data_IF_912056371540
#
_entry.id   IF_912056371540
#
_cell.length_a   1.000
_cell.length_b   1.000
_cell.length_c   1.000
_cell.angle_alpha   90.00
_cell.angle_beta   90.00
_cell.angle_gamma   90.00
#
_symmetry.space_group_name_H-M   'P 1'
#
loop_
_entity.id
_entity.type
_entity.pdbx_description
1 polymer ?
#
# COMPACT_ATOMS: atom_id res chain seq x y z
N UNK A 1 0.43 23.39 -32.70
CA UNK A 1 -1.00 23.28 -31.38
C UNK A 1 -0.61 21.97 -30.64
N UNK A 2 0.11 22.04 -29.22
CA UNK A 2 1.15 20.98 -28.96
C UNK A 2 0.01 20.08 -28.57
N UNK A 3 0.42 19.16 -28.30
CA UNK A 3 -0.47 17.85 -27.73
C UNK A 3 0.51 17.43 -26.13
N UNK A 4 -0.47 18.08 -25.68
CA UNK A 4 -0.06 17.99 -24.04
C UNK A 4 -0.73 16.06 -23.74
N UNK A 5 0.41 15.59 -23.93
CA UNK A 5 -0.22 14.29 -23.41
C UNK A 5 -0.48 14.06 -21.85
N UNK A 6 -1.74 13.32 -22.10
CA UNK A 6 -3.01 13.08 -21.00
C UNK A 6 -2.22 11.92 -19.72
N UNK A 7 -0.74 12.21 -19.47
CA UNK A 7 -0.81 11.04 -18.54
C UNK A 7 -1.81 11.23 -16.82
N UNK A 8 -2.19 10.32 -16.73
CA UNK A 8 -3.01 10.37 -15.84
C UNK A 8 -2.11 10.18 -14.64
N UNK A 9 -2.35 11.41 -13.22
CA UNK A 9 -1.75 11.35 -12.20
C UNK A 9 -2.22 10.48 -11.28
N UNK A 10 -1.13 10.22 -10.50
CA UNK A 10 -1.60 8.88 -9.40
C UNK A 10 -2.81 9.26 -8.05
N UNK A 11 -2.65 10.55 -7.99
CA UNK A 11 -3.70 11.15 -7.60
C UNK A 11 -5.42 11.25 -7.60
N UNK A 12 -5.79 10.14 -9.03
CA UNK A 12 -7.34 10.35 -9.12
C UNK A 12 -7.40 8.74 -8.35
N UNK A 13 -6.88 8.22 -7.77
CA UNK A 13 -7.95 6.99 -7.25
C UNK A 13 -7.69 7.44 -5.63
N UNK A 14 -8.86 7.46 -4.82
CA UNK A 14 -9.63 7.10 -3.79
C UNK A 14 -8.46 8.41 -2.59
N UNK A 15 -9.15 9.68 -2.86
CA UNK A 15 -8.60 10.59 -1.91
C UNK A 15 -9.26 10.16 -0.72
N UNK A 16 -8.52 10.16 0.24
CA UNK A 16 -8.38 9.72 1.82
C UNK A 16 -7.69 10.75 2.92
N UNK A 17 -8.65 11.79 3.57
CA UNK A 17 -7.77 12.30 4.52
C UNK A 17 -7.07 11.59 5.79
N UNK A 18 -5.78 11.61 5.74
CA UNK A 18 -4.49 10.94 6.11
C UNK A 18 -4.43 12.25 7.99
N UNK A 19 -4.45 11.55 8.86
CA UNK A 19 -4.04 12.61 9.88
C UNK A 19 -2.95 11.70 10.91
N UNK A 20 -1.73 12.04 10.02
CA UNK A 20 -0.29 11.48 10.84
C UNK A 20 -0.31 12.25 12.11
N UNK A 21 -0.15 11.42 13.02
CA UNK A 21 -0.21 11.59 14.28
C UNK A 21 1.86 11.04 14.58
N UNK A 22 2.82 12.19 14.30
CA UNK A 22 4.52 12.05 14.65
C UNK A 22 4.26 12.10 15.82
N UNK A 23 4.74 11.40 16.87
CA UNK A 23 5.12 11.61 18.00
C UNK A 23 6.37 10.89 17.89
N UNK A 24 7.58 12.46 17.18
CA UNK A 24 8.85 12.18 16.83
C UNK A 24 9.30 12.93 18.43
N UNK A 25 10.11 12.52 19.16
CA UNK A 25 11.37 13.00 19.70
C UNK A 25 12.77 13.38 18.77
N UNK A 26 12.45 14.54 18.47
CA UNK A 26 13.41 15.60 17.79
C UNK A 26 13.89 15.14 16.38
N UNK A 27 13.70 15.14 15.47
CA UNK A 27 13.56 15.44 13.88
C UNK A 27 12.87 15.84 12.84
N UNK A 28 13.38 17.21 12.60
CA UNK A 28 12.60 17.88 11.17
C UNK A 28 11.25 17.97 10.93
N UNK A 29 10.32 18.65 11.23
CA UNK A 29 8.93 19.08 11.13
C UNK A 29 8.79 19.48 9.30
N UNK A 30 9.83 18.10 8.46
CA UNK A 30 9.48 18.63 7.61
C UNK A 30 9.79 17.28 6.03
N UNK A 31 10.07 16.48 6.97
CA UNK A 31 10.74 15.28 5.99
C UNK A 31 10.01 14.58 5.38
N UNK A 32 10.05 14.32 4.19
CA UNK A 32 8.86 13.48 3.17
C UNK A 32 8.68 11.90 3.76
N UNK A 33 7.68 11.39 3.48
CA UNK A 33 7.93 10.12 3.81
C UNK A 33 8.70 9.54 3.09
N UNK A 34 9.55 8.70 3.33
CA UNK A 34 10.59 6.92 3.31
C UNK A 34 9.69 6.32 2.04
N UNK A 35 8.56 5.97 2.54
CA UNK A 35 7.64 5.29 1.09
C UNK A 35 6.17 5.97 1.34
N UNK A 36 5.24 5.75 0.15
CA UNK A 36 4.32 6.16 0.00
C UNK A 36 3.76 4.88 -0.73
N UNK A 37 1.66 5.74 -0.65
CA UNK A 37 1.05 3.98 -1.00
C UNK A 37 0.51 3.19 -0.39
N UNK A 38 0.70 3.31 1.23
CA UNK A 38 0.29 2.13 1.77
C UNK A 38 -0.92 1.80 1.99
N UNK A 39 -1.93 2.95 1.10
CA UNK A 39 -3.67 2.63 1.19
C UNK A 39 -3.79 1.85 0.38
N UNK A 40 -2.93 1.65 -1.34
CA UNK A 40 -3.12 0.72 -2.11
C UNK A 40 -2.81 -0.56 -2.24
N UNK A 41 -1.62 -0.61 -1.63
CA UNK A 41 -1.31 -2.66 -0.73
C UNK A 41 -2.02 -3.43 -1.03
N UNK A 42 -3.42 -3.50 -1.40
CA UNK A 42 -3.98 -4.79 -1.56
C UNK A 42 -3.70 -5.05 -3.13
N UNK A 43 -3.74 -3.92 -4.02
CA UNK A 43 -2.94 -4.07 -4.94
C UNK A 43 -1.60 -5.39 -5.60
N UNK A 44 -0.88 -5.91 -4.38
CA UNK A 44 -0.36 -6.84 -4.55
C UNK A 44 -0.74 -8.22 -4.82
N UNK A 45 -2.03 -8.00 -4.56
CA UNK A 45 -3.46 -9.27 -4.85
C UNK A 45 -4.09 -8.91 -5.81
N UNK A 46 -3.58 -8.13 -6.43
CA UNK A 46 -5.06 -8.16 -7.89
C UNK A 46 -4.60 -9.45 -8.82
N UNK A 47 -5.35 -9.90 -9.52
CA UNK A 47 -5.14 -10.87 -10.26
C UNK A 47 -4.18 -10.34 -11.38
N UNK A 48 -4.31 -9.43 -12.00
CA UNK A 48 -2.92 -9.44 -12.60
C UNK A 48 -1.41 -9.42 -12.74
N UNK A 49 -1.38 -9.50 -10.96
CA UNK A 49 -0.10 -9.47 -10.27
C UNK A 49 0.28 -10.45 -9.87
N UNK A 50 -0.65 -12.04 -10.18
CA UNK A 50 -0.26 -12.78 -9.34
C UNK A 50 0.92 -13.85 -10.06
N UNK A 51 1.46 -13.49 -11.18
CA UNK A 51 2.80 -13.87 -11.68
C UNK A 51 3.97 -13.46 -11.35
N UNK A 52 3.77 -11.98 -10.63
CA UNK A 52 5.33 -11.17 -9.99
C UNK A 52 5.00 -11.76 -8.51
N UNK A 53 4.62 -12.33 -8.28
CA UNK A 53 4.41 -13.04 -6.75
C UNK A 53 4.25 -14.76 -6.45
N UNK A 54 5.37 -14.67 -5.09
CA UNK A 54 4.94 -16.36 -4.86
C UNK A 54 4.03 -16.41 -4.04
N UNK A 55 3.32 -17.53 -3.60
CA UNK A 55 2.19 -17.41 -2.67
C UNK A 55 2.11 -19.15 -2.06
N UNK A 56 2.03 -18.62 -0.48
CA UNK A 56 2.01 -19.70 0.24
C UNK A 56 1.30 -20.19 1.47
N UNK A 57 0.38 -20.79 1.45
CA UNK A 57 -1.22 -21.06 2.50
C UNK A 57 -0.52 -21.58 3.27
N UNK A 58 -0.34 -20.82 4.67
CA UNK A 58 0.14 -20.83 6.32
C UNK A 58 -0.86 -21.78 6.89
N UNK A 59 -1.87 -22.01 6.82
CA UNK A 59 -3.06 -22.27 7.78
C UNK A 59 -3.96 -21.60 7.79
N UNK A 60 -4.99 -21.89 9.18
CA UNK A 60 -6.47 -20.90 9.74
C UNK A 60 -5.63 -19.87 10.96
N UNK A 61 -6.30 -19.01 11.27
CA UNK A 61 -5.55 -18.30 12.64
C UNK A 61 -6.97 -17.37 12.55
N UNK A 62 -7.25 -17.52 13.99
CA UNK A 62 -8.33 -16.54 14.16
C UNK A 62 -8.00 -15.18 14.53
N UNK A 63 -8.26 -14.31 13.70
CA UNK A 63 -7.76 -12.49 14.21
C UNK A 63 -8.97 -11.65 14.45
N UNK A 64 -8.87 -10.74 15.52
CA UNK A 64 -10.01 -9.68 15.17
C UNK A 64 -11.35 -9.64 15.16
N UNK A 65 -11.59 -11.50 15.66
CA UNK A 65 -12.94 -11.80 15.94
C UNK A 65 -13.71 -12.51 14.26
N UNK A 66 -12.28 -12.83 13.56
CA UNK A 66 -12.32 -13.25 12.12
C UNK A 66 -11.71 -14.62 12.03
N UNK A 67 -12.18 -15.59 11.59
CA UNK A 67 -11.55 -16.79 11.01
C UNK A 67 -10.77 -16.82 9.89
N UNK A 68 -10.22 -16.75 9.63
CA UNK A 68 -8.76 -16.30 8.55
C UNK A 68 -7.73 -17.56 7.66
N UNK A 69 -7.85 -17.67 6.83
CA UNK A 69 -7.12 -17.98 5.92
C UNK A 69 -5.50 -17.09 5.94
N UNK A 70 -4.53 -17.77 6.36
CA UNK A 70 -3.38 -16.87 6.48
C UNK A 70 -2.48 -17.35 5.24
N UNK A 71 -1.52 -16.19 4.01
CA UNK A 71 -1.67 -16.78 3.16
C UNK A 71 0.19 -15.46 2.84
N UNK A 72 1.13 -16.52 2.89
CA UNK A 72 2.00 -15.66 2.67
C UNK A 72 2.75 -15.42 1.29
N UNK A 73 3.38 -14.32 0.85
CA UNK A 73 3.61 -13.94 -0.47
C UNK A 73 5.18 -13.38 -0.59
N UNK A 74 5.77 -13.46 -1.70
CA UNK A 74 6.75 -12.95 -1.89
C UNK A 74 7.16 -12.29 -2.91
N UNK A 75 7.40 -11.29 -3.73
CA UNK A 75 7.17 -10.60 -4.81
C UNK A 75 8.75 -11.37 -5.34
N UNK A 76 9.14 -11.69 -6.92
CA UNK A 76 10.17 -11.88 -7.47
C UNK A 76 10.84 -10.71 -8.34
N UNK A 77 11.84 -10.55 -7.77
CA UNK A 77 12.75 -9.62 -8.48
C UNK A 77 12.72 -9.70 -9.99
N UNK A 78 12.54 -8.81 -11.39
CA UNK A 78 12.68 -9.14 -12.91
C UNK A 78 11.00 -9.38 -12.96
N UNK A 79 9.67 -9.65 -12.14
CA UNK A 79 8.96 -10.52 -13.10
C UNK A 79 7.96 -8.96 -12.65
N UNK A 80 7.97 -8.29 -11.35
CA UNK A 80 6.80 -7.31 -11.00
C UNK A 80 7.09 -6.08 -11.85
N UNK A 81 6.27 -5.40 -12.34
CA UNK A 81 6.01 -4.19 -13.39
C UNK A 81 6.16 -2.73 -12.96
N UNK A 82 5.89 -2.64 -11.62
CA UNK A 82 5.69 -1.55 -11.25
C UNK A 82 5.97 -1.56 -9.64
N UNK A 83 7.54 -1.78 -9.15
CA UNK A 83 7.53 -1.75 -7.84
C UNK A 83 7.53 -0.76 -7.30
N UNK A 84 7.40 -1.27 -5.47
CA UNK A 84 7.34 0.10 -4.88
C UNK A 84 8.91 1.08 -5.14
N UNK A 85 8.59 2.43 -4.12
CA UNK A 85 10.07 2.89 -4.19
C UNK A 85 10.05 3.88 -3.18
N UNK A 86 11.31 3.60 -3.24
CA UNK A 86 11.88 4.94 -2.02
C UNK A 86 12.89 5.94 -2.57
N UNK A 87 12.00 7.11 -1.96
CA UNK A 87 13.17 8.22 -2.42
C UNK A 87 14.47 8.59 -1.59
N UNK A 88 15.88 8.29 -2.21
CA UNK A 88 16.61 8.87 -1.46
C UNK A 88 17.51 9.77 -2.08
N UNK A 89 17.71 11.10 -1.68
CA UNK A 89 19.00 12.18 -2.78
C UNK A 89 18.42 12.20 -3.92
N UNK A 90 17.03 12.63 -4.30
CA UNK A 90 16.39 12.96 -5.61
C UNK A 90 16.54 10.87 -6.37
N UNK A 91 16.81 10.35 -5.97
CA UNK A 91 16.55 9.14 -6.78
C UNK A 91 15.70 8.29 -6.36
N UNK A 92 14.77 7.75 -7.27
CA UNK A 92 13.79 6.29 -6.98
C UNK A 92 14.56 5.30 -7.10
N UNK A 93 14.74 4.62 -5.91
CA UNK A 93 15.39 3.19 -5.57
C UNK A 93 14.15 2.29 -5.49
N UNK A 94 13.64 1.39 -6.02
CA UNK A 94 12.75 -0.13 -6.27
C UNK A 94 12.85 -0.99 -4.84
N UNK A 95 11.82 -0.86 -4.48
CA UNK A 95 11.86 -1.63 -3.24
C UNK A 95 10.45 -3.34 -3.69
N UNK A 96 10.70 -4.10 -3.22
CA UNK A 96 10.13 -5.33 -3.00
C UNK A 96 9.56 -5.82 -1.80
N UNK A 97 8.07 -6.87 -2.02
CA UNK A 97 7.45 -6.81 -0.90
C UNK A 97 7.50 -8.26 -0.64
N UNK A 98 7.68 -8.71 0.83
CA UNK A 98 6.98 -10.03 1.12
C UNK A 98 6.11 -9.99 2.21
N UNK A 99 5.49 -10.95 2.80
CA UNK A 99 4.50 -10.87 3.87
C UNK A 99 3.34 -11.26 4.06
N UNK A 100 2.17 -11.07 4.66
CA UNK A 100 1.26 -11.79 5.05
C UNK A 100 0.24 -11.17 4.87
N UNK A 101 -1.03 -11.69 4.35
CA UNK A 101 -1.97 -11.54 4.31
C UNK A 101 -2.96 -12.38 5.20
N UNK A 102 -4.08 -12.18 5.87
CA UNK A 102 -4.85 -12.45 6.59
C UNK A 102 -6.12 -12.36 5.88
N UNK A 103 -7.13 -13.36 5.11
CA UNK A 103 -7.95 -13.32 4.58
C UNK A 103 -9.20 -14.45 5.42
N UNK A 104 -10.59 -12.81 5.27
CA UNK A 104 -11.35 -13.76 5.90
C UNK A 104 -12.11 -15.10 5.25
N UNK A 105 -12.20 -16.43 6.12
CA UNK A 105 -12.66 -17.27 5.15
C UNK A 105 -14.14 -17.19 5.12
N UNK A 106 -14.91 -16.57 4.84
CA UNK A 106 -16.59 -16.59 5.16
C UNK A 106 -16.61 -15.96 3.52
N UNK A 107 -15.49 -15.07 3.52
CA UNK A 107 -16.06 -14.22 2.20
C UNK A 107 -14.85 -13.80 1.37
N UNK A 108 -13.51 -14.21 1.59
CA UNK A 108 -12.15 -13.73 1.17
C UNK A 108 -11.71 -12.79 0.75
N UNK A 109 -12.08 -11.63 1.66
CA UNK A 109 -11.93 -10.18 1.94
C UNK A 109 -10.40 -10.26 2.53
N UNK A 110 -9.41 -9.32 2.66
CA UNK A 110 -7.94 -9.14 3.14
C UNK A 110 -8.30 -8.34 4.42
N UNK A 111 -8.43 -8.57 5.55
CA UNK A 111 -8.80 -8.27 6.55
C UNK A 111 -7.57 -7.58 7.62
N UNK A 112 -6.31 -8.19 7.31
CA UNK A 112 -4.86 -7.74 7.99
C UNK A 112 -4.33 -7.89 6.35
N UNK A 113 -3.12 -6.85 6.17
CA UNK A 113 -2.17 -7.39 5.82
C UNK A 113 -0.72 -6.47 6.35
N UNK A 114 0.17 -7.39 6.69
CA UNK A 114 1.84 -7.57 6.90
C UNK A 114 2.55 -7.22 5.69
N UNK A 115 3.51 -6.12 4.97
CA UNK A 115 4.24 -6.55 4.49
C UNK A 115 5.89 -5.69 5.12
N UNK A 116 7.01 -6.82 4.67
CA UNK A 116 8.26 -6.65 5.39
C UNK A 116 8.75 -6.52 3.75
N UNK A 117 10.07 -5.32 3.52
CA UNK A 117 11.36 -5.24 2.89
C UNK A 117 11.52 -6.89 2.29
N UNK A 118 11.51 -7.26 1.22
CA UNK A 118 12.42 -8.42 0.97
C UNK A 118 13.57 -8.57 0.57
N UNK A 119 14.49 -7.57 1.08
CA UNK A 119 15.84 -7.02 0.59
C UNK A 119 16.30 -5.71 1.20
N UNK A 120 17.15 -5.80 2.29
CA UNK A 120 17.88 -4.46 2.45
C UNK A 120 18.36 -4.08 1.59
N UNK A 121 18.08 -2.77 1.50
CA UNK A 121 18.82 -1.53 0.50
C UNK A 121 20.02 -0.73 1.12
N UNK A 122 21.50 -1.38 1.43
CA UNK A 122 22.73 -0.66 1.87
C UNK A 122 22.95 0.82 1.09
N UNK A 123 22.95 0.75 -0.12
CA UNK A 123 23.22 1.91 -0.80
C UNK A 123 22.32 2.88 -0.22
N UNK A 124 21.21 3.10 0.12
CA UNK A 124 20.46 4.22 0.93
C UNK A 124 20.06 3.91 2.33
N UNK A 125 20.82 3.18 3.02
CA UNK A 125 21.00 2.72 3.91
C UNK A 125 19.45 1.93 4.51
N UNK A 126 18.97 1.87 4.00
CA UNK A 126 17.47 1.25 4.88
C UNK A 126 17.29 -0.30 4.74
N UNK A 127 17.10 -0.83 6.11
CA UNK A 127 17.35 -1.69 6.13
C UNK A 127 16.01 -2.88 6.51
N UNK A 128 15.21 -2.39 7.20
CA UNK A 128 14.02 -2.82 6.82
C UNK A 128 13.09 -1.12 6.50
N UNK A 129 11.82 -2.17 6.33
CA UNK A 129 10.25 -1.47 6.10
C UNK A 129 9.27 -2.55 6.23
N UNK A 130 8.37 -1.94 7.29
CA UNK A 130 7.08 -3.21 7.61
C UNK A 130 5.96 -2.26 7.29
N UNK A 131 4.83 -2.63 6.76
CA UNK A 131 3.31 -1.81 6.84
C UNK A 131 2.77 -3.00 7.51
N UNK A 132 1.61 -2.64 8.17
CA UNK A 132 0.81 -3.60 8.82
C UNK A 132 -0.66 -2.35 8.73
N UNK A 133 -1.30 -3.57 7.34
CA UNK A 133 -2.46 -2.70 7.21
C UNK A 133 -4.16 -2.89 7.90
N UNK A 134 -4.52 -2.43 8.37
CA UNK A 134 -5.80 -3.04 9.29
C UNK A 134 -7.00 -2.54 7.85
N UNK A 135 -7.58 -3.70 7.69
CA UNK A 135 -8.92 -2.95 6.71
C UNK A 135 -10.66 -3.04 7.58
N UNK A 136 -11.44 -2.37 7.00
CA UNK A 136 -12.63 -2.58 7.62
C UNK A 136 -13.22 -1.99 6.66
N UNK A 137 -15.03 -2.54 6.90
CA UNK A 137 -15.84 -1.69 6.33
C UNK A 137 -16.33 -0.23 5.97
N UNK A 138 -16.21 0.24 4.88
CA UNK A 138 -16.12 1.65 5.42
C UNK A 138 -17.45 2.24 4.52
N UNK A 139 -18.02 2.92 4.99
CA UNK A 139 -18.99 3.96 3.75
C UNK A 139 -18.58 5.27 3.05
N UNK A 140 -18.53 5.02 2.46
CA UNK A 140 -18.07 6.02 1.14
C UNK A 140 -19.67 6.76 0.66
N UNK A 141 -19.32 8.46 0.88
CA UNK A 141 -20.61 8.94 0.43
C UNK A 141 -21.01 8.72 -1.24
N UNK A 142 -22.35 8.67 -1.75
CA UNK A 142 -22.52 8.36 -3.20
C UNK A 142 -22.46 6.66 -3.79
N UNK A 143 -21.47 6.00 -2.67
CA UNK A 143 -21.47 4.87 -2.89
C UNK A 143 -22.93 3.69 -2.85
N UNK A 144 -22.98 2.56 -2.64
CA UNK A 144 -24.45 2.56 -2.36
C UNK A 144 -24.42 1.11 -1.40
N UNK A 145 -23.10 0.06 -1.61
CA UNK A 145 -23.00 -0.50 -0.89
C UNK A 145 -21.58 -0.14 0.23
N UNK A 146 -21.14 -0.36 1.30
CA UNK A 146 -19.43 -0.04 1.80
C UNK A 146 -18.82 -0.71 1.39
N UNK A 147 -17.66 -0.25 1.10
CA UNK A 147 -16.27 -0.95 0.70
C UNK A 147 -15.55 -1.26 1.76
N UNK A 148 -14.68 -2.50 1.62
CA UNK A 148 -13.94 -2.71 2.76
C UNK A 148 -12.57 -2.41 2.26
N UNK A 149 -12.00 -0.96 3.00
CA UNK A 149 -10.95 0.29 2.50
C UNK A 149 -9.67 -0.11 4.21
N UNK A 150 -8.66 0.11 3.52
CA UNK A 150 -7.81 0.64 5.08
C UNK A 150 -8.40 1.51 5.82
N UNK A 151 -8.21 1.30 7.24
CA UNK A 151 -8.16 1.94 8.05
C UNK A 151 -7.32 2.45 8.85
N UNK A 152 -6.48 1.78 9.11
CA UNK A 152 -5.38 2.29 9.70
C UNK A 152 -3.83 1.19 8.83
N UNK A 153 -3.16 2.35 8.51
CA UNK A 153 -1.51 1.56 8.20
C UNK A 153 -0.71 2.47 9.22
N UNK A 154 -0.02 0.93 9.89
CA UNK A 154 1.40 1.36 10.91
C UNK A 154 2.75 0.94 10.21
N UNK A 155 3.35 1.99 10.17
CA UNK A 155 4.45 1.96 9.20
C UNK A 155 5.78 1.61 10.64
N UNK A 156 6.85 0.63 10.36
CA UNK A 156 7.98 0.73 10.93
C UNK A 156 8.97 0.73 9.84
N UNK A 157 10.20 1.69 10.01
CA UNK A 157 11.09 1.60 9.34
C UNK A 157 12.42 1.89 9.97
N UNK A 158 13.83 1.04 9.39
CA UNK A 158 14.95 1.47 9.75
C UNK A 158 15.88 1.92 8.81
N UNK A 159 16.69 3.16 9.04
CA UNK A 159 17.17 3.95 8.23
C UNK A 159 18.46 4.16 8.34
N UNK A 160 19.55 3.99 8.00
CA UNK A 160 20.83 3.71 8.76
C UNK A 160 20.70 3.81 10.35
N UNK A 161 20.02 2.60 11.28
CA UNK A 161 19.79 2.04 12.71
C UNK A 161 19.19 3.08 13.30
N UNK A 162 18.61 4.10 12.74
CA UNK A 162 17.52 4.74 13.39
C UNK A 162 15.78 4.57 13.07
N UNK A 163 15.31 3.71 13.98
CA UNK A 163 13.82 3.13 13.75
C UNK A 163 12.89 4.43 13.71
N UNK A 164 11.92 4.44 12.71
CA UNK A 164 10.66 5.35 12.93
C UNK A 164 9.79 4.57 12.97
N UNK A 165 8.73 4.73 13.42
CA UNK A 165 7.00 4.45 13.40
C UNK A 165 6.14 5.23 13.25
N UNK A 166 5.64 5.28 12.14
CA UNK A 166 4.15 6.19 11.63
C UNK A 166 2.89 5.64 11.71
N UNK A 167 1.94 6.45 11.79
CA UNK A 167 0.91 5.63 12.03
C UNK A 167 -0.08 6.73 10.76
N UNK A 168 -0.71 5.96 10.28
CA UNK A 168 -1.77 6.50 9.26
C UNK A 168 -2.96 6.32 9.56
N UNK A 169 -4.02 7.13 9.93
CA UNK A 169 -5.48 6.91 9.81
C UNK A 169 -6.18 7.47 8.56
N UNK A 170 -6.94 6.63 7.83
CA UNK A 170 -7.40 6.86 6.69
C UNK A 170 -9.69 6.97 7.25
N UNK A 171 -9.36 8.23 6.63
CA UNK A 171 -10.77 8.34 6.95
C UNK A 171 -11.47 9.45 5.68
N UNK A 172 -13.29 9.73 5.51
CA UNK A 172 -13.17 10.37 5.02
C UNK A 172 -13.14 10.16 2.87
N UNK A 173 -12.91 8.82 3.01
CA UNK A 173 -13.23 8.57 1.28
C UNK A 173 -14.21 9.13 1.10
N UNK A 174 -13.87 9.09 -0.32
CA UNK A 174 -14.41 10.10 -1.23
C UNK A 174 -14.67 9.31 -2.90
N UNK A 175 -15.52 9.10 -3.45
CA UNK A 175 -15.81 8.27 -4.73
C UNK A 175 -15.90 9.50 -5.66
N UNK A 176 -15.26 9.37 -6.86
CA UNK A 176 -15.05 10.26 -7.99
C UNK A 176 -15.61 9.73 -9.47
N UNK A 177 -16.76 10.33 -10.26
CA UNK A 177 -16.63 9.81 -11.29
C UNK A 177 -16.33 10.48 -12.64
N UNK A 178 -15.60 10.03 -13.23
CA UNK A 178 -15.04 10.39 -14.14
C UNK A 178 -15.89 10.01 -15.75
N UNK A 179 -15.90 10.85 -16.53
CA UNK A 179 -16.76 10.78 -18.30
C UNK A 179 -15.51 10.65 -19.22
N UNK A 180 -15.17 9.89 -19.95
CA UNK A 180 -14.29 10.05 -20.98
C UNK A 180 -14.86 9.68 -22.22
N UNK A 181 -14.23 11.17 -23.14
CA UNK A 181 -14.82 10.28 -24.54
C UNK A 181 -13.54 10.51 -25.29
N UNK A 182 -13.06 9.34 -26.16
CA UNK A 182 -12.46 9.15 -27.10
C UNK A 182 -12.63 9.52 -28.49
N UNK A 183 -12.35 10.71 -28.82
CA UNK A 183 -11.90 10.80 -30.40
C UNK A 183 -10.98 10.34 -30.91
N UNK A 184 -11.54 9.73 -32.15
CA UNK A 184 -10.83 8.63 -32.92
C UNK A 184 -10.60 10.02 -33.99
N UNK A 185 -8.99 10.08 -34.42
CA UNK A 185 -8.65 10.59 -35.49
C UNK A 185 -9.41 10.17 -37.08
N UNK A 186 -9.52 10.98 -38.37
CA UNK A 186 -9.84 10.43 -39.10
C UNK A 186 -9.25 9.83 -39.88
#
# INVERSE_FOLDING_TARGET
MDLQSNVPQPDDALSAGTSASTQARMGNAGASPLAHGFAYMWVLFYPSNRAESTFRYLGQQKIDRHKTLVLAFSQKPGFVRTPGEVRFEGRSVPIFHQGVAWVDASDFRIVRLRTDLLSPLPDVQLRSLTAEVHFGETQVAGVTSPLWLPREVVVTSDVNGLTSRDRHAYSNYRAYGVQTKVLLAP
#
